data_IF_721285219251
#
_entry.id   IF_721285219251
#
_cell.length_a   1.000
_cell.length_b   1.000
_cell.length_c   1.000
_cell.angle_alpha   90.00
_cell.angle_beta   90.00
_cell.angle_gamma   90.00
#
_symmetry.space_group_name_H-M   'P 1'
#
loop_
_entity.id
_entity.type
_entity.pdbx_description
1 polymer ?
#
# COMPACT_ATOMS: atom_id res chain seq x y z
N UNK A 1 -18.86 -60.85 -12.12
CA UNK A 1 -17.88 -59.79 -12.08
C UNK A 1 -17.86 -58.59 -12.17
N UNK A 2 -16.74 -58.63 -11.22
CA UNK A 2 -17.11 -57.15 -10.03
C UNK A 2 -16.36 -56.10 -10.92
N UNK A 3 -17.32 -54.96 -10.56
CA UNK A 3 -17.47 -53.33 -10.83
C UNK A 3 -15.50 -53.22 -10.19
N UNK A 4 -14.57 -53.06 -10.05
CA UNK A 4 -13.72 -52.18 -9.43
C UNK A 4 -13.94 -51.17 -9.44
N UNK A 5 -14.61 -50.38 -8.18
CA UNK A 5 -14.32 -48.67 -7.83
C UNK A 5 -12.75 -48.63 -7.61
N UNK A 6 -12.31 -48.05 -8.64
CA UNK A 6 -10.65 -47.62 -8.99
C UNK A 6 -11.28 -45.96 -8.39
N UNK A 7 -10.82 -45.71 -7.19
CA UNK A 7 -10.34 -44.63 -6.49
C UNK A 7 -11.11 -42.62 -6.66
N UNK A 8 -11.97 -43.36 -5.60
CA UNK A 8 -12.56 -41.81 -5.11
C UNK A 8 -11.43 -41.57 -3.88
N UNK A 9 -10.23 -40.85 -4.81
CA UNK A 9 -9.40 -39.95 -4.28
C UNK A 9 -9.04 -38.96 -5.09
N UNK A 10 -8.96 -37.29 -4.53
CA UNK A 10 -8.65 -36.77 -5.99
C UNK A 10 -9.20 -35.11 -5.99
N UNK A 11 -10.90 -34.89 -4.72
CA UNK A 11 -11.57 -33.39 -5.06
C UNK A 11 -11.12 -32.99 -3.84
N UNK A 12 -10.65 -33.43 -2.60
CA UNK A 12 -10.71 -32.58 -1.49
C UNK A 12 -9.77 -32.07 -1.06
N UNK A 13 -8.54 -32.02 -1.52
CA UNK A 13 -7.28 -31.22 -1.55
C UNK A 13 -7.07 -29.71 -2.28
N UNK A 14 -7.82 -29.38 -3.54
CA UNK A 14 -7.93 -28.19 -3.67
C UNK A 14 -8.79 -27.50 -3.12
N UNK A 15 -9.86 -27.97 -2.36
CA UNK A 15 -11.04 -27.30 -1.86
C UNK A 15 -10.36 -26.96 -0.35
N UNK A 16 -9.10 -27.80 0.63
CA UNK A 16 -8.10 -27.81 1.54
C UNK A 16 -7.13 -26.12 1.44
N UNK A 17 -6.97 -26.49 0.38
CA UNK A 17 -5.35 -25.56 -0.43
C UNK A 17 -6.31 -23.70 -0.53
N UNK A 18 -7.86 -23.79 -0.75
CA UNK A 18 -9.08 -22.54 -0.70
C UNK A 18 -8.86 -22.28 0.56
N UNK A 19 -9.51 -22.96 1.37
CA UNK A 19 -9.40 -22.52 2.99
C UNK A 19 -8.12 -22.47 3.70
N UNK A 20 -7.02 -23.34 3.43
CA UNK A 20 -5.98 -22.60 4.10
C UNK A 20 -5.28 -21.46 3.70
N UNK A 21 -5.08 -21.50 2.08
CA UNK A 21 -4.71 -20.29 1.88
C UNK A 21 -5.33 -18.67 2.15
N UNK A 22 -6.86 -18.95 2.23
CA UNK A 22 -8.17 -17.99 2.73
C UNK A 22 -7.97 -17.61 3.98
N UNK A 23 -7.99 -18.75 5.02
CA UNK A 23 -7.54 -18.78 6.82
C UNK A 23 -6.12 -17.89 6.65
N UNK A 24 -4.90 -18.21 5.80
CA UNK A 24 -3.67 -17.36 6.25
C UNK A 24 -3.85 -16.29 6.21
N UNK A 25 -4.17 -15.87 4.30
CA UNK A 25 -4.68 -14.49 4.17
C UNK A 25 -5.00 -13.84 5.14
N UNK A 26 -6.18 -14.00 5.89
CA UNK A 26 -7.29 -13.39 6.98
C UNK A 26 -6.17 -13.07 8.32
N UNK A 27 -5.22 -14.40 8.60
CA UNK A 27 -5.01 -14.69 9.50
C UNK A 27 -3.71 -12.80 9.65
N UNK A 28 -2.85 -13.30 8.62
CA UNK A 28 -2.10 -12.09 8.50
C UNK A 28 -2.53 -10.35 8.23
N UNK A 29 -3.90 -10.63 7.49
CA UNK A 29 -5.06 -9.47 7.61
C UNK A 29 -5.07 -8.90 9.06
N UNK A 30 -5.54 -9.56 9.79
CA UNK A 30 -5.83 -9.56 11.60
C UNK A 30 -5.05 -9.04 12.32
N UNK A 31 -3.12 -9.75 12.40
CA UNK A 31 -2.93 -9.30 12.45
C UNK A 31 -1.91 -7.75 12.36
N UNK A 32 -2.37 -7.50 11.12
CA UNK A 32 -1.78 -6.25 10.74
C UNK A 32 0.44 -6.14 10.54
N UNK A 33 0.36 -7.09 9.70
CA UNK A 33 1.86 -7.35 9.41
C UNK A 33 1.58 -6.76 8.35
N UNK A 34 2.16 -5.80 7.43
CA UNK A 34 2.21 -5.41 5.87
C UNK A 34 1.26 -5.84 5.36
N UNK A 35 0.50 -5.05 4.87
CA UNK A 35 -0.82 -4.96 3.85
C UNK A 35 -0.11 -5.68 2.42
N UNK A 36 0.64 -5.11 1.91
CA UNK A 36 1.44 -5.84 0.29
C UNK A 36 1.84 -6.58 0.73
N UNK A 37 2.03 -7.58 1.52
CA UNK A 37 2.40 -9.01 2.25
C UNK A 37 1.19 -9.77 1.94
N UNK A 38 0.26 -9.42 2.13
CA UNK A 38 -0.97 -9.72 2.44
C UNK A 38 -1.53 -10.37 1.12
N UNK A 39 -1.36 -8.88 -0.14
CA UNK A 39 -1.71 -8.91 -1.27
C UNK A 39 -1.01 -9.75 -2.05
N UNK A 40 0.49 -9.97 -1.70
CA UNK A 40 1.35 -10.55 -2.55
C UNK A 40 1.46 -12.17 -2.19
N UNK A 41 0.87 -13.24 -0.69
CA UNK A 41 0.20 -14.18 -0.52
C UNK A 41 -1.44 -14.52 -1.36
N UNK A 42 -2.15 -13.45 -1.60
CA UNK A 42 -2.96 -13.74 -2.27
C UNK A 42 -3.39 -14.20 -3.33
N UNK A 43 -2.17 -13.26 -4.30
CA UNK A 43 -2.17 -13.15 -5.79
C UNK A 43 -1.30 -14.65 -5.65
N UNK A 44 -0.48 -15.27 -4.91
CA UNK A 44 -0.48 -16.22 -5.43
C UNK A 44 -1.08 -17.88 -4.96
N UNK A 45 -1.70 -17.88 -4.15
CA UNK A 45 -3.42 -18.59 -4.11
C UNK A 45 -4.35 -17.95 -5.85
N UNK A 46 -4.38 -17.03 -6.26
CA UNK A 46 -4.93 -17.22 -7.20
C UNK A 46 -4.40 -17.55 -8.15
N UNK A 47 -3.00 -17.45 -8.33
CA UNK A 47 -2.29 -17.81 -9.91
C UNK A 47 -2.14 -19.41 -9.38
N UNK A 48 -2.02 -19.73 -8.53
CA UNK A 48 -2.16 -21.55 -8.32
C UNK A 48 -3.28 -21.75 -8.48
N UNK A 49 -4.10 -21.22 -7.93
CA UNK A 49 -5.72 -21.79 -8.74
C UNK A 49 -5.90 -21.99 -10.09
N UNK A 50 -5.36 -20.80 -11.06
CA UNK A 50 -5.62 -20.45 -12.09
C UNK A 50 -4.63 -21.80 -13.12
N UNK A 51 -3.22 -22.01 -12.72
CA UNK A 51 -2.57 -23.42 -13.15
C UNK A 51 -3.51 -24.57 -12.72
N UNK A 52 -3.55 -24.54 -11.45
CA UNK A 52 -4.77 -26.23 -11.51
C UNK A 52 -6.38 -25.94 -12.24
N UNK A 53 -6.50 -24.65 -12.70
CA UNK A 53 -7.85 -25.12 -13.93
C UNK A 53 -7.60 -25.20 -14.84
N UNK A 54 -6.01 -24.52 -15.20
CA UNK A 54 -5.62 -25.07 -16.64
C UNK A 54 -4.95 -26.27 -16.73
N UNK A 55 -4.57 -26.73 -15.65
CA UNK A 55 -4.27 -28.61 -15.79
C UNK A 55 -5.28 -29.01 -15.56
N UNK A 56 -6.29 -28.69 -14.91
CA UNK A 56 -7.66 -30.03 -14.96
C UNK A 56 -8.25 -29.97 -16.26
N UNK A 57 -8.47 -28.29 -16.98
CA UNK A 57 -8.74 -28.45 -18.50
C UNK A 57 -8.38 -28.97 -19.55
N UNK A 58 -6.83 -29.60 -19.21
CA UNK A 58 -5.71 -29.68 -20.27
C UNK A 58 -5.81 -31.21 -20.23
N UNK A 59 -5.99 -31.41 -18.65
CA UNK A 59 -5.90 -33.38 -18.60
C UNK A 59 -7.42 -33.72 -19.11
N UNK A 60 -7.87 -33.04 -19.23
CA UNK A 60 -9.80 -33.57 -19.83
C UNK A 60 -9.53 -33.32 -21.12
N UNK A 61 -8.82 -33.15 -22.09
CA UNK A 61 -8.79 -33.26 -23.83
C UNK A 61 -8.38 -34.62 -24.18
N UNK A 62 -9.62 -35.33 -24.68
CA UNK A 62 -9.94 -36.18 -25.48
C UNK A 62 -11.66 -36.74 -25.32
N UNK A 63 -12.68 -36.56 -24.16
CA UNK A 63 -14.13 -36.73 -24.45
C UNK A 63 -14.66 -35.88 -24.79
N UNK A 64 -15.43 -37.01 -25.79
CA UNK A 64 -16.89 -35.95 -26.75
C UNK A 64 -17.53 -35.17 -25.72
N UNK A 65 -17.65 -33.86 -26.82
CA UNK A 65 -18.35 -32.66 -26.43
C UNK A 65 -20.44 -33.12 -25.99
N UNK A 66 -20.13 -33.50 -24.65
CA UNK A 66 -21.51 -33.44 -24.02
C UNK A 66 -21.84 -32.13 -23.57
N UNK A 67 -23.37 -32.10 -23.64
CA UNK A 67 -23.69 -30.81 -23.17
C UNK A 67 -23.58 -30.07 -21.90
N UNK A 68 -22.51 -29.39 -21.92
CA UNK A 68 -22.22 -28.68 -20.51
C UNK A 68 -23.40 -28.16 -19.56
N UNK A 69 -23.26 -29.16 -18.35
CA UNK A 69 -24.29 -29.37 -17.38
C UNK A 69 -23.83 -28.18 -16.41
N UNK A 70 -25.45 -27.81 -15.87
CA UNK A 70 -25.57 -26.29 -14.97
C UNK A 70 -24.25 -26.51 -14.24
N UNK A 71 -23.81 -27.16 -13.40
CA UNK A 71 -22.28 -27.64 -12.70
C UNK A 71 -21.46 -27.06 -12.34
N UNK A 72 -20.63 -26.87 -14.13
CA UNK A 72 -19.67 -25.80 -14.91
C UNK A 72 -20.44 -24.18 -14.40
N UNK A 73 -21.18 -24.23 -14.62
CA UNK A 73 -22.04 -22.87 -14.73
C UNK A 73 -21.96 -22.14 -13.48
N UNK A 74 -22.55 -22.84 -12.19
CA UNK A 74 -22.15 -23.12 -10.76
C UNK A 74 -20.77 -22.62 -10.44
N UNK A 75 -19.99 -23.26 -10.68
CA UNK A 75 -18.11 -22.94 -10.49
C UNK A 75 -17.62 -21.80 -10.91
N UNK A 76 -18.43 -21.35 -12.00
CA UNK A 76 -17.66 -20.19 -12.91
C UNK A 76 -18.44 -18.38 -12.21
N UNK A 77 -20.04 -19.12 -11.65
CA UNK A 77 -20.63 -18.32 -10.38
C UNK A 77 -19.97 -17.92 -9.59
N UNK A 78 -19.96 -19.33 -8.58
CA UNK A 78 -19.12 -19.08 -7.65
C UNK A 78 -17.76 -18.53 -7.47
N UNK A 79 -16.85 -18.40 -8.76
CA UNK A 79 -15.43 -17.85 -8.65
C UNK A 79 -15.89 -16.48 -8.93
N UNK A 80 -16.63 -16.05 -9.51
CA UNK A 80 -16.69 -14.48 -9.76
C UNK A 80 -17.47 -14.00 -9.08
N UNK A 81 -17.92 -14.49 -8.09
CA UNK A 81 -18.95 -13.96 -6.48
C UNK A 81 -17.82 -13.57 -5.77
N UNK A 82 -16.55 -14.64 -5.62
CA UNK A 82 -15.11 -14.71 -4.83
C UNK A 82 -14.66 -13.57 -5.34
N UNK A 83 -14.52 -13.35 -6.75
CA UNK A 83 -13.26 -12.58 -7.18
C UNK A 83 -14.01 -10.82 -6.49
N UNK A 84 -15.36 -10.39 -6.27
CA UNK A 84 -16.27 -9.93 -6.38
C UNK A 84 -16.15 -9.53 -4.89
N UNK A 85 -16.05 -10.44 -4.09
CA UNK A 85 -16.39 -10.32 -2.78
C UNK A 85 -14.45 -9.84 -2.43
N UNK A 86 -13.59 -10.57 -3.02
CA UNK A 86 -12.17 -10.26 -2.94
C UNK A 86 -11.87 -8.93 -2.93
N UNK A 87 -12.28 -8.25 -4.30
CA UNK A 87 -12.65 -6.71 -5.13
C UNK A 87 -13.04 -5.45 -3.97
N UNK A 88 -14.10 -5.73 -3.05
CA UNK A 88 -15.10 -5.15 -2.59
C UNK A 88 -14.04 -5.31 -1.07
N UNK A 89 -13.34 -6.16 -0.56
CA UNK A 89 -12.87 -6.21 0.63
C UNK A 89 -11.23 -5.23 0.09
N UNK A 90 -10.66 -5.25 -0.48
CA UNK A 90 -9.51 -4.24 -0.98
C UNK A 90 -10.14 -2.92 -1.33
N UNK A 91 -11.19 -2.74 -1.92
CA UNK A 91 -11.71 -2.19 -2.11
C UNK A 91 -12.02 -0.94 -0.86
N UNK A 92 -12.37 -1.88 0.18
CA UNK A 92 -12.98 -1.19 1.45
C UNK A 92 -11.83 -0.99 2.36
N UNK A 93 -10.77 -1.88 2.32
CA UNK A 93 -9.39 -1.67 3.22
C UNK A 93 -8.78 -0.53 2.68
N UNK A 94 -8.35 -0.41 1.20
CA UNK A 94 -7.72 0.66 0.95
C UNK A 94 -8.34 2.04 0.76
N UNK A 95 -9.63 2.26 1.27
CA UNK A 95 -10.52 3.40 1.46
C UNK A 95 -10.35 3.97 2.78
N UNK A 96 -9.69 2.67 3.96
CA UNK A 96 -9.97 3.09 5.31
C UNK A 96 -8.63 3.14 5.80
N UNK A 97 -7.54 2.27 5.09
CA UNK A 97 -6.21 2.41 4.89
C UNK A 97 -5.48 4.14 4.55
N UNK A 98 -5.27 4.89 5.27
CA UNK A 98 -4.52 5.93 4.54
C UNK A 98 -3.52 5.72 4.01
N UNK A 99 -3.24 6.24 2.73
CA UNK A 99 -2.41 5.53 1.87
C UNK A 99 -1.02 6.77 2.09
N UNK A 100 0.11 5.93 2.53
CA UNK A 100 1.26 6.48 3.11
C UNK A 100 2.34 6.72 2.33
N UNK A 101 2.88 7.88 2.52
CA UNK A 101 3.74 8.33 1.11
C UNK A 101 5.40 7.92 1.75
N UNK A 102 6.10 7.75 0.78
CA UNK A 102 7.31 7.51 0.67
C UNK A 102 8.00 8.35 2.14
N UNK A 103 8.78 7.86 3.44
CA UNK A 103 9.16 8.33 4.28
C UNK A 103 10.55 8.98 3.32
N UNK A 104 11.41 10.29 4.29
CA UNK A 104 12.16 10.83 3.49
C UNK A 104 13.56 11.19 4.53
N UNK A 105 14.74 10.65 4.73
CA UNK A 105 15.94 11.19 5.16
C UNK A 105 16.13 12.13 4.45
N UNK A 106 16.97 13.44 4.74
CA UNK A 106 17.84 14.81 4.39
C UNK A 106 19.30 14.18 4.45
N UNK A 107 20.23 14.67 3.56
CA UNK A 107 21.80 15.17 4.06
C UNK A 107 21.48 16.48 4.99
N UNK A 108 22.80 16.58 5.51
CA UNK A 108 22.87 17.87 6.39
C UNK A 108 22.85 19.24 5.92
N UNK A 109 21.49 19.56 6.07
CA UNK A 109 21.20 21.02 5.91
C UNK A 109 21.28 22.17 6.79
N UNK A 110 21.94 23.36 6.01
CA UNK A 110 22.27 24.64 6.78
C UNK A 110 21.33 25.55 7.09
N UNK A 111 21.12 26.01 8.30
CA UNK A 111 19.58 27.02 8.24
C UNK A 111 19.63 28.18 7.43
N UNK A 112 18.16 27.63 6.67
CA UNK A 112 18.19 28.58 5.53
C UNK A 112 17.78 27.90 4.25
N UNK A 113 18.56 26.54 4.49
CA UNK A 113 18.54 25.59 3.04
C UNK A 113 17.49 25.06 2.84
N UNK A 114 17.09 24.57 1.39
CA UNK A 114 16.06 23.76 0.44
C UNK A 114 16.14 22.54 0.46
N UNK A 115 15.41 21.95 0.67
CA UNK A 115 15.93 20.19 0.16
C UNK A 115 13.94 19.72 -0.37
N UNK A 116 14.48 18.94 -1.22
CA UNK A 116 12.63 18.73 -2.03
C UNK A 116 12.49 17.23 -1.87
N UNK A 117 11.91 17.11 -1.24
CA UNK A 117 10.58 16.06 -1.12
C UNK A 117 9.87 15.69 -2.02
N UNK A 118 9.79 14.42 -2.27
CA UNK A 118 8.42 13.61 -3.64
C UNK A 118 8.03 13.02 -2.93
N UNK A 119 7.01 12.26 -1.92
CA UNK A 119 5.98 12.25 -1.94
C UNK A 119 5.40 11.30 -2.64
N UNK A 120 5.92 9.97 -2.97
CA UNK A 120 5.28 9.03 -4.02
C UNK A 120 4.00 8.12 -3.33
N UNK A 121 2.75 8.52 -4.11
CA UNK A 121 1.39 7.75 -3.89
C UNK A 121 1.14 7.66 -5.79
N UNK A 122 1.14 6.75 -5.89
CA UNK A 122 1.16 6.64 -7.79
C UNK A 122 -0.43 6.60 -7.49
N UNK A 123 -1.02 7.58 -8.34
CA UNK A 123 -2.47 7.71 -8.74
C UNK A 123 -3.62 7.79 -7.72
N UNK A 124 -2.90 8.57 -6.75
CA UNK A 124 -3.93 9.03 -5.48
C UNK A 124 -4.61 10.34 -5.42
N UNK A 125 -5.93 10.37 -5.41
CA UNK A 125 -6.45 12.13 -5.14
C UNK A 125 -6.79 12.39 -4.20
N UNK A 126 -5.73 12.60 -3.10
CA UNK A 126 -6.19 12.88 -1.47
C UNK A 126 -6.26 14.92 -1.39
N UNK A 127 -7.33 15.16 -0.74
CA UNK A 127 -6.95 16.43 -0.33
C UNK A 127 -5.82 17.19 0.37
N UNK A 128 -5.21 16.69 1.24
CA UNK A 128 -4.07 16.74 2.14
C UNK A 128 -3.33 15.90 2.69
N UNK A 129 -2.31 16.26 2.58
CA UNK A 129 -0.89 15.69 2.97
C UNK A 129 -0.74 15.71 4.22
N UNK A 130 -0.37 14.72 5.41
CA UNK A 130 -0.30 14.79 6.67
C UNK A 130 1.11 14.41 6.83
N UNK A 131 2.11 14.97 7.44
CA UNK A 131 3.59 14.36 7.88
C UNK A 131 3.84 14.92 8.85
N UNK A 132 5.03 14.25 9.85
CA UNK A 132 5.87 14.74 11.17
C UNK A 132 7.39 14.82 10.76
N UNK A 133 7.92 15.86 10.69
CA UNK A 133 9.45 16.50 10.65
C UNK A 133 10.33 16.82 11.27
N UNK A 134 10.99 15.72 12.05
CA UNK A 134 11.75 15.69 12.84
C UNK A 134 13.47 16.48 12.38
N UNK A 135 13.80 17.21 13.11
CA UNK A 135 14.84 18.18 12.72
C UNK A 135 16.32 17.23 13.87
N UNK A 136 17.11 16.90 13.18
CA UNK A 136 17.99 16.33 13.87
C UNK A 136 19.59 16.92 13.94
N UNK A 137 19.91 17.61 14.73
CA UNK A 137 21.30 18.44 14.43
C UNK A 137 22.91 17.39 14.07
N UNK A 138 22.92 17.67 13.62
CA UNK A 138 24.57 17.00 12.87
C UNK A 138 25.45 17.54 13.78
N UNK A 139 25.41 18.73 14.18
CA UNK A 139 26.63 18.84 14.67
C UNK A 139 26.88 18.76 16.68
N UNK A 140 27.63 18.41 16.82
CA UNK A 140 28.18 18.05 18.18
C UNK A 140 27.64 18.66 19.45
N UNK A 141 27.32 19.53 19.39
CA UNK A 141 26.79 20.46 20.35
C UNK A 141 25.53 20.67 20.90
N UNK A 142 24.64 20.48 19.67
CA UNK A 142 23.32 19.62 20.48
C UNK A 142 22.02 20.70 20.84
N UNK A 143 22.07 22.01 20.73
CA UNK A 143 21.46 22.83 21.41
C UNK A 143 20.14 23.61 20.47
N UNK A 144 20.13 23.36 19.02
CA UNK A 144 19.49 23.59 18.10
C UNK A 144 18.57 23.13 17.80
N UNK A 145 17.77 21.85 18.57
CA UNK A 145 16.94 20.62 17.56
C UNK A 145 15.72 21.47 18.35
N UNK A 146 15.78 21.96 19.59
CA UNK A 146 14.14 22.24 20.51
C UNK A 146 13.70 23.89 19.98
N UNK A 147 14.59 24.51 19.12
CA UNK A 147 13.73 25.64 18.96
C UNK A 147 13.51 26.22 17.33
N UNK A 148 14.26 24.75 16.87
CA UNK A 148 14.23 24.90 15.15
C UNK A 148 12.76 24.62 14.44
N UNK A 149 12.54 24.98 13.88
CA UNK A 149 11.47 24.86 12.64
C UNK A 149 11.48 24.09 11.65
N UNK A 150 10.43 23.90 10.87
CA UNK A 150 10.13 23.22 9.61
C UNK A 150 9.32 23.57 8.77
N UNK A 151 9.40 24.53 7.80
CA UNK A 151 8.09 24.72 6.66
C UNK A 151 8.69 24.12 5.26
N UNK A 152 7.50 23.71 5.30
CA UNK A 152 6.88 22.71 4.30
C UNK A 152 6.05 23.07 3.27
N UNK A 153 6.89 23.36 1.78
CA UNK A 153 5.51 24.30 0.66
C UNK A 153 5.34 23.43 -0.45
N UNK A 154 4.10 23.46 -0.65
CA UNK A 154 3.81 22.67 -1.75
C UNK A 154 4.01 23.10 -3.25
N UNK A 155 4.77 22.47 -4.24
CA UNK A 155 5.06 23.20 -5.18
C UNK A 155 4.47 22.69 -6.34
N UNK A 156 3.74 23.77 -6.97
CA UNK A 156 3.03 23.23 -8.65
C UNK A 156 3.53 23.86 -9.40
N UNK A 157 3.69 23.60 -10.56
CA UNK A 157 4.40 24.19 -11.67
C UNK A 157 5.25 25.36 -11.60
N UNK A 158 5.84 25.25 -10.60
CA UNK A 158 6.87 26.44 -10.27
C UNK A 158 6.55 27.58 -9.34
N UNK A 159 5.37 27.53 -8.63
CA UNK A 159 4.74 28.10 -7.83
C UNK A 159 4.58 27.53 -6.66
N UNK A 160 4.48 28.61 -5.67
CA UNK A 160 4.31 27.86 -3.70
C UNK A 160 2.80 27.62 -3.86
N UNK A 161 2.34 27.00 -3.62
CA UNK A 161 0.34 26.82 -3.61
C UNK A 161 0.26 26.52 -2.67
N UNK A 162 0.62 25.97 -1.52
CA UNK A 162 0.04 25.90 0.06
C UNK A 162 1.92 25.97 1.19
N UNK A 163 1.30 26.46 1.77
CA UNK A 163 3.01 26.55 2.98
C UNK A 163 2.39 26.52 4.39
N UNK A 164 2.92 25.23 4.86
CA UNK A 164 3.07 25.32 6.46
C UNK A 164 4.00 25.25 7.38
N UNK A 165 4.07 25.40 8.63
CA UNK A 165 5.02 25.38 9.21
C UNK A 165 4.89 25.26 10.88
N UNK A 166 5.93 24.11 11.14
CA UNK A 166 5.64 23.65 12.16
C UNK A 166 7.07 23.17 13.31
N UNK A 167 6.89 23.45 14.63
CA UNK A 167 8.37 23.06 15.45
C UNK A 167 8.61 22.02 14.71
N UNK A 168 9.78 21.12 15.39
CA UNK A 168 10.47 20.15 15.52
C UNK A 168 9.38 18.94 15.83
N UNK A 169 9.26 17.86 15.29
CA UNK A 169 8.55 16.88 15.32
C UNK A 169 7.02 17.05 15.94
N UNK A 170 6.57 18.54 15.66
CA UNK A 170 4.84 18.62 15.33
C UNK A 170 4.26 18.19 13.70
N UNK A 171 3.42 17.52 13.98
CA UNK A 171 2.38 17.49 12.78
C UNK A 171 2.36 18.16 11.58
N UNK A 172 2.45 18.17 10.10
CA UNK A 172 1.94 19.45 9.10
C UNK A 172 0.97 18.51 8.71
N UNK A 173 0.00 19.86 8.45
CA UNK A 173 -0.55 19.25 7.13
C UNK A 173 -0.82 20.30 5.74
N UNK A 174 -0.47 19.74 4.77
CA UNK A 174 -0.33 20.56 3.28
C UNK A 174 -1.59 20.45 2.57
N UNK A 175 -2.79 21.34 1.93
CA UNK A 175 -4.02 20.74 1.15
C UNK A 175 -2.88 20.98 -0.18
N UNK A 176 -3.63 19.78 -0.63
CA UNK A 176 -3.10 19.54 -2.15
C UNK A 176 -3.91 19.98 -3.54
N UNK A 177 -4.92 20.27 -2.24
CA UNK A 177 -5.88 21.32 -4.07
C UNK A 177 -6.58 20.33 -4.93
N UNK A 178 -7.47 20.69 -5.82
CA UNK A 178 -8.49 19.74 -6.49
C UNK A 178 -7.25 19.00 -7.82
N UNK A 179 -7.57 18.24 -7.47
CA UNK A 179 -6.44 17.07 -8.83
C UNK A 179 -5.36 16.09 -8.01
N UNK A 180 -5.01 17.10 -6.41
CA UNK A 180 -4.56 16.06 -5.44
C UNK A 180 -3.06 15.24 -5.79
N UNK A 181 -2.66 15.54 -6.08
CA UNK A 181 -1.06 15.23 -6.27
C UNK A 181 -0.15 16.09 -6.23
N UNK A 182 0.29 16.00 -4.48
CA UNK A 182 1.92 16.57 -4.42
C UNK A 182 3.15 16.11 -5.26
N UNK A 183 3.13 16.62 -5.97
CA UNK A 183 4.49 16.28 -7.01
C UNK A 183 5.96 16.28 -6.34
N UNK A 184 5.88 17.35 -5.34
CA UNK A 184 7.08 18.51 -5.23
C UNK A 184 6.55 18.98 -3.81
N UNK A 185 7.30 18.71 -2.56
CA UNK A 185 7.12 19.30 -1.52
C UNK A 185 8.49 19.78 -1.15
N UNK A 186 8.62 21.48 -1.34
CA UNK A 186 10.07 22.00 -0.90
C UNK A 186 9.75 22.10 0.82
N UNK A 187 11.04 21.93 1.34
CA UNK A 187 11.07 21.49 2.69
C UNK A 187 12.70 22.34 3.68
N UNK A 188 11.91 23.17 4.11
CA UNK A 188 12.78 25.01 4.35
C UNK A 188 13.25 24.38 5.44
N UNK A 189 14.52 24.77 6.57
CA UNK A 189 14.82 24.45 8.19
C UNK A 189 15.15 25.66 8.63
N UNK A 190 14.98 26.15 9.63
CA UNK A 190 15.08 27.19 10.37
C UNK A 190 15.29 27.00 11.71
N UNK A 191 16.82 27.24 11.93
CA UNK A 191 17.35 27.28 13.23
C UNK A 191 17.83 28.64 13.95
N UNK A 192 17.62 29.33 15.51
CA UNK A 192 18.10 30.18 15.72
C UNK A 192 19.62 30.59 15.33
N UNK A 193 20.55 29.82 15.56
CA UNK A 193 21.90 29.90 15.16
C UNK A 193 22.22 29.05 13.95
N UNK A 194 23.67 29.31 13.66
CA UNK A 194 24.24 28.55 12.42
C UNK A 194 24.39 26.83 12.72
N UNK A 195 23.26 26.10 12.51
CA UNK A 195 23.61 24.79 12.63
C UNK A 195 23.07 24.18 11.33
N UNK A 196 23.59 22.79 11.26
CA UNK A 196 23.27 22.31 10.19
C UNK A 196 22.62 20.92 10.89
N UNK A 197 21.53 20.71 10.21
CA UNK A 197 20.73 19.83 10.82
C UNK A 197 20.02 18.60 9.42
N UNK A 198 20.12 17.61 9.95
CA UNK A 198 18.99 16.34 8.72
C UNK A 198 17.47 16.36 9.28
N UNK A 199 16.85 16.71 8.35
CA UNK A 199 15.65 16.17 8.25
C UNK A 199 14.94 14.85 7.90
N UNK A 200 14.25 14.66 8.81
CA UNK A 200 13.57 12.85 9.15
C UNK A 200 11.99 13.31 8.98
N UNK A 201 11.67 12.66 7.88
CA UNK A 201 9.82 12.69 7.33
C UNK A 201 9.63 11.07 8.07
N UNK A 202 8.56 11.27 8.86
CA UNK A 202 7.75 10.04 9.34
C UNK A 202 6.62 10.46 9.07
N UNK A 203 5.55 9.33 9.52
CA UNK A 203 3.77 9.56 9.40
C UNK A 203 3.43 10.17 8.37
N UNK A 204 4.19 10.38 7.08
CA UNK A 204 3.71 10.88 6.07
C UNK A 204 1.95 9.90 5.47
N UNK A 205 1.26 10.64 5.54
CA UNK A 205 0.26 10.09 4.73
C UNK A 205 -0.97 10.83 3.92
N UNK A 206 -1.63 10.21 2.83
CA UNK A 206 -2.98 11.70 2.33
C UNK A 206 -4.04 11.16 2.88
N UNK A 207 -4.56 12.19 3.12
CA UNK A 207 -5.42 12.38 4.16
C UNK A 207 -6.85 12.86 3.20
N UNK A 208 -8.12 12.68 3.53
CA UNK A 208 -9.48 13.04 2.57
C UNK A 208 -9.83 14.74 3.97
#
# INVERSE_FOLDING_TARGET
MAYRDTGRRGVGWPLLIIVLGGGLAAYLFFTGEDGARALSVLQVVVGSLDILTAVYLARRGSAEFTPVGAGRRFGLWMLALLMVVVAAGLFHTSREAGIDAAPMTSAALETGQTVTWHPSAAGVARERLRFTGHLHNTDTSGFCERDSTLTAALIFGGSVRDEATASNGEPMELELGPGGAAREVRLTVAAPEACRMTIDITDAEFVS
#
